data_IF_133649424760
#
_entry.id   IF_133649424760
#
_cell.length_a   1.000
_cell.length_b   1.000
_cell.length_c   1.000
_cell.angle_alpha   90.00
_cell.angle_beta   90.00
_cell.angle_gamma   90.00
#
_symmetry.space_group_name_H-M   'P 1'
#
loop_
_entity.id
_entity.type
_entity.pdbx_description
1 polymer ?
#
# COMPACT_ATOMS: atom_id res chain seq x y z
N UNK A 1 8.56 23.27 3.24
CA UNK A 1 7.11 22.80 2.76
C UNK A 1 6.87 20.84 2.82
N UNK A 2 6.05 20.59 2.90
CA UNK A 2 5.61 19.24 3.03
C UNK A 2 4.79 18.34 2.15
N UNK A 3 5.06 16.85 1.81
CA UNK A 3 4.61 16.42 1.18
C UNK A 3 3.98 15.57 2.26
N UNK A 4 2.56 15.39 1.49
CA UNK A 4 2.07 14.15 2.28
C UNK A 4 1.78 13.12 1.42
N UNK A 5 1.42 12.28 1.74
CA UNK A 5 1.25 10.75 1.52
C UNK A 5 0.11 9.93 2.18
N UNK A 6 -0.63 9.12 1.25
CA UNK A 6 -1.78 8.78 1.82
C UNK A 6 -1.35 7.26 1.12
N UNK A 7 -1.76 6.03 1.92
CA UNK A 7 -1.53 4.52 1.58
C UNK A 7 -2.41 3.57 2.60
N UNK A 8 -2.97 2.75 2.58
CA UNK A 8 -3.35 1.75 3.42
C UNK A 8 -3.55 0.58 2.24
N UNK A 9 -3.38 -0.82 2.95
CA UNK A 9 -2.94 -1.83 1.89
C UNK A 9 -4.82 -2.60 1.97
N UNK A 10 -5.59 -1.72 2.24
CA UNK A 10 -7.45 -2.26 1.22
C UNK A 10 -7.55 -0.66 1.16
N UNK A 11 -8.76 -1.14 0.00
CA UNK A 11 -9.30 -0.21 -0.96
C UNK A 11 -9.70 1.51 -0.22
N UNK A 12 -9.73 2.18 -1.23
CA UNK A 12 -9.67 2.29 -2.55
C UNK A 12 -8.04 2.62 -3.15
N UNK A 13 -6.94 2.16 -2.07
CA UNK A 13 -5.99 1.77 -2.32
C UNK A 13 -4.97 0.76 -3.15
N UNK A 14 -5.68 -0.49 -2.67
CA UNK A 14 -5.23 -1.45 -3.70
C UNK A 14 -6.79 -2.29 -3.74
N UNK A 15 -6.65 -2.67 -5.14
CA UNK A 15 -7.97 -3.33 -5.76
C UNK A 15 -6.99 -4.38 -6.46
N UNK A 16 -7.90 -5.95 -6.31
CA UNK A 16 -7.50 -7.06 -6.96
C UNK A 16 -8.20 -7.10 -8.68
N UNK A 17 -7.98 -6.94 -9.59
CA UNK A 17 -8.16 -6.89 -10.53
C UNK A 17 -7.29 -8.14 -11.23
N UNK A 18 -8.54 -8.96 -11.53
CA UNK A 18 -7.90 -10.81 -12.51
C UNK A 18 -6.83 -11.35 -11.43
N UNK A 19 -5.68 -11.01 -12.51
CA UNK A 19 -4.70 -11.89 -12.40
C UNK A 19 -3.40 -10.48 -11.75
N UNK A 20 -3.76 -9.11 -11.16
CA UNK A 20 -3.03 -8.07 -10.76
C UNK A 20 -3.55 -7.75 -9.85
N UNK A 21 -2.69 -6.99 -8.73
CA UNK A 21 -2.87 -6.38 -7.69
C UNK A 21 -2.43 -4.75 -8.11
N UNK A 22 -3.50 -4.03 -8.15
CA UNK A 22 -3.45 -2.43 -8.34
C UNK A 22 -3.35 -1.82 -7.04
N UNK A 23 -1.77 -1.11 -6.74
CA UNK A 23 -1.69 -0.22 -5.80
C UNK A 23 -1.58 0.95 -6.20
N UNK A 24 -2.45 1.65 -5.23
CA UNK A 24 -2.41 3.17 -5.88
C UNK A 24 -1.81 4.32 -4.27
N UNK A 25 -0.80 4.69 -4.58
CA UNK A 25 -0.46 6.01 -3.52
C UNK A 25 -1.35 7.35 -3.95
N UNK A 26 -1.70 7.94 -3.15
CA UNK A 26 -1.89 9.67 -3.25
C UNK A 26 -1.12 10.65 -2.84
N UNK A 27 -0.92 11.33 -3.50
CA UNK A 27 -0.01 12.57 -3.04
C UNK A 27 -0.39 13.75 -2.86
N UNK A 28 0.02 15.00 -1.94
CA UNK A 28 -0.48 16.40 -2.12
C UNK A 28 0.31 16.88 -1.48
N UNK A 29 0.94 18.38 -1.64
CA UNK A 29 1.68 19.13 -1.42
C UNK A 29 3.21 19.96 -2.41
N UNK A 30 3.51 20.17 -2.01
CA UNK A 30 4.27 20.92 -2.82
C UNK A 30 5.91 20.29 -3.58
N UNK A 31 6.82 20.51 -4.27
CA UNK A 31 7.78 19.94 -4.68
C UNK A 31 7.53 18.37 -4.74
N UNK A 32 6.60 17.78 -5.67
CA UNK A 32 6.07 16.82 -5.77
C UNK A 32 7.45 15.69 -6.72
N UNK A 33 7.46 14.29 -6.17
CA UNK A 33 8.91 13.49 -7.17
C UNK A 33 8.82 13.33 -8.64
N UNK A 34 9.57 13.14 -9.35
CA UNK A 34 9.86 13.02 -10.46
C UNK A 34 9.41 11.69 -10.90
N UNK A 35 9.39 10.61 -10.09
CA UNK A 35 9.42 9.14 -10.13
C UNK A 35 8.71 9.02 -8.78
N UNK A 36 7.87 7.85 -9.05
CA UNK A 36 7.63 6.80 -8.04
C UNK A 36 7.85 5.58 -8.87
N UNK A 37 8.78 4.69 -7.90
CA UNK A 37 8.99 3.12 -7.88
C UNK A 37 7.82 2.14 -6.94
N UNK A 38 7.11 1.10 -7.08
CA UNK A 38 6.58 0.53 -6.24
C UNK A 38 7.79 -0.71 -5.75
N UNK A 39 8.67 -0.67 -5.48
CA UNK A 39 9.66 -2.06 -4.72
C UNK A 39 8.52 -3.26 -4.29
N UNK A 40 8.72 -4.02 -4.71
CA UNK A 40 8.02 -5.73 -4.65
C UNK A 40 9.31 -6.63 -4.20
N UNK A 41 8.77 -7.88 -3.53
CA UNK A 41 9.33 -8.85 -3.69
C UNK A 41 8.52 -9.88 -4.73
N UNK A 42 9.36 -10.88 -5.35
CA UNK A 42 9.53 -11.48 -6.05
C UNK A 42 9.82 -12.90 -6.04
N UNK A 43 9.85 -13.89 -5.10
CA UNK A 43 10.53 -15.20 -5.12
C UNK A 43 12.20 -14.78 -4.20
N UNK A 44 11.55 -13.80 -3.02
CA UNK A 44 12.70 -13.36 -2.22
C UNK A 44 13.77 -12.27 -2.99
N UNK A 45 13.75 -11.57 -4.27
CA UNK A 45 14.25 -11.13 -4.76
C UNK A 45 13.38 -9.78 -4.77
N UNK A 46 14.26 -8.36 -5.04
CA UNK A 46 13.81 -7.13 -4.81
C UNK A 46 13.80 -6.84 -6.10
N UNK A 47 12.02 -6.96 -6.47
CA UNK A 47 12.05 -5.92 -7.76
C UNK A 47 11.51 -4.73 -7.79
N UNK A 48 11.42 -3.75 -8.96
CA UNK A 48 10.86 -2.27 -9.03
C UNK A 48 9.86 -2.15 -9.93
N UNK A 49 8.90 -1.87 -9.76
CA UNK A 49 7.36 -1.34 -10.68
C UNK A 49 7.30 0.21 -11.17
N UNK A 50 7.47 0.67 -12.02
CA UNK A 50 6.92 2.01 -12.24
C UNK A 50 5.90 2.25 -12.10
N UNK A 51 5.18 3.34 -11.01
CA UNK A 51 3.83 3.91 -11.10
C UNK A 51 4.00 5.14 -11.91
N UNK A 52 2.55 5.23 -12.30
CA UNK A 52 2.01 6.17 -13.14
C UNK A 52 1.28 7.13 -12.69
N UNK A 53 1.43 8.27 -13.22
CA UNK A 53 0.08 9.19 -12.47
C UNK A 53 -1.02 9.08 -13.16
N UNK A 54 -1.98 8.67 -12.55
CA UNK A 54 -3.28 8.53 -13.17
C UNK A 54 -4.37 9.92 -13.61
N UNK A 55 -4.55 9.95 -14.32
CA UNK A 55 -5.37 11.40 -15.13
C UNK A 55 -6.80 12.03 -14.16
N UNK A 56 -7.41 10.93 -13.47
CA UNK A 56 -8.31 11.54 -12.42
C UNK A 56 -7.62 11.97 -11.16
N UNK A 57 -7.85 13.02 -10.80
CA UNK A 57 -7.70 13.28 -9.78
C UNK A 57 -8.73 12.36 -7.86
N UNK A 58 -8.14 11.68 -7.05
CA UNK A 58 -9.43 11.21 -6.16
C UNK A 58 -9.98 12.47 -5.57
N UNK A 59 -9.34 13.52 -4.95
CA UNK A 59 -9.46 14.85 -4.65
C UNK A 59 -9.04 16.33 -5.13
N UNK A 60 -9.64 17.17 -5.33
CA UNK A 60 -9.08 18.27 -5.88
C UNK A 60 -7.62 18.64 -5.17
N UNK A 61 -6.48 18.72 -5.48
CA UNK A 61 -5.21 18.86 -5.38
C UNK A 61 -4.38 17.55 -4.84
N UNK A 62 -4.96 16.30 -4.77
CA UNK A 62 -4.21 14.98 -4.74
C UNK A 62 -3.89 14.16 -5.99
N UNK A 63 -3.23 13.71 -6.27
CA UNK A 63 -2.47 13.09 -7.33
C UNK A 63 -2.55 11.64 -6.67
N UNK A 64 -3.10 11.07 -7.70
CA UNK A 64 -2.59 9.61 -7.59
C UNK A 64 -1.80 8.57 -8.12
N UNK A 65 -0.75 7.96 -7.98
CA UNK A 65 -0.15 6.90 -9.15
C UNK A 65 -0.50 5.70 -8.41
N UNK A 66 -0.15 5.22 -9.57
CA UNK A 66 -0.58 3.33 -9.44
C UNK A 66 0.51 2.70 -10.19
N UNK A 67 0.72 1.30 -9.66
CA UNK A 67 1.46 0.31 -9.98
C UNK A 67 0.51 -0.91 -10.13
N UNK A 68 0.82 -2.06 -10.79
CA UNK A 68 0.15 -3.37 -10.96
C UNK A 68 1.58 -4.59 -10.46
N UNK A 69 0.76 -5.06 -9.44
CA UNK A 69 1.59 -6.32 -9.13
C UNK A 69 1.23 -7.84 -9.62
N UNK A 70 2.01 -8.47 -10.93
CA UNK A 70 1.53 -9.62 -11.14
C UNK A 70 0.73 -10.90 -10.01
N UNK A 71 -0.26 -11.42 -9.85
CA UNK A 71 -0.56 -12.67 -9.23
C UNK A 71 -0.41 -13.72 -9.82
N UNK A 72 -0.14 -13.97 -10.84
CA UNK A 72 0.30 -15.40 -11.55
C UNK A 72 1.64 -15.73 -10.65
N UNK A 73 2.25 -15.19 -10.13
CA UNK A 73 3.78 -16.13 -10.02
C UNK A 73 4.03 -15.43 -8.65
N UNK A 74 4.88 -15.60 -7.48
CA UNK A 74 5.66 -15.40 -6.33
C UNK A 74 4.40 -15.69 -5.16
N UNK A 75 4.88 -14.78 -3.97
CA UNK A 75 4.88 -15.44 -2.72
C UNK A 75 2.70 -14.96 -2.24
N UNK A 76 2.30 -16.05 -1.73
CA UNK A 76 0.98 -15.25 -1.53
C UNK A 76 0.39 -13.78 -0.58
N UNK A 77 1.75 -13.49 0.29
CA UNK A 77 2.40 -12.19 0.94
C UNK A 77 2.79 -11.69 -0.10
N UNK A 78 2.21 -10.65 -0.43
CA UNK A 78 2.38 -9.33 -1.06
C UNK A 78 2.65 -8.54 -0.85
N UNK A 79 4.52 -8.09 -0.51
CA UNK A 79 5.04 -6.97 -0.08
C UNK A 79 5.91 -5.88 -0.73
N UNK A 80 5.18 -4.83 -0.04
CA UNK A 80 5.63 -3.74 -0.83
C UNK A 80 5.96 -2.37 -0.15
N UNK A 81 6.91 -1.56 -1.10
CA UNK A 81 7.26 0.10 -0.29
C UNK A 81 7.03 0.71 -1.30
N UNK A 82 6.93 2.53 -1.51
CA UNK A 82 6.94 3.27 -2.21
C UNK A 82 8.37 4.19 -2.57
N UNK A 83 9.43 3.76 -3.37
CA UNK A 83 10.25 4.76 -3.35
C UNK A 83 10.19 6.15 -4.38
N UNK A 84 9.85 7.36 -3.79
CA UNK A 84 10.22 8.46 -4.30
C UNK A 84 11.15 9.13 -5.02
N UNK A 85 11.68 9.50 -5.84
CA UNK A 85 12.89 10.17 -6.47
C UNK A 85 12.55 11.43 -6.38
N UNK A 86 13.33 12.09 -6.50
CA UNK A 86 13.83 13.71 -7.20
C UNK A 86 15.34 13.97 -7.81
N UNK A 87 15.57 14.37 -8.37
CA UNK A 87 16.60 14.79 -8.98
C UNK A 87 17.94 14.60 -8.13
N UNK A 88 17.67 15.17 -6.99
CA UNK A 88 18.73 15.21 -6.28
C UNK A 88 18.92 13.94 -4.74
N UNK A 89 17.44 13.30 -4.31
CA UNK A 89 17.03 12.44 -3.36
C UNK A 89 16.59 11.64 -3.71
N UNK A 90 15.91 10.71 -2.82
CA UNK A 90 14.95 9.94 -2.43
C UNK A 90 14.47 10.14 -1.36
N UNK A 91 13.10 9.00 -1.11
CA UNK A 91 12.67 8.84 0.18
C UNK A 91 11.70 7.49 0.35
N UNK A 92 11.45 7.07 1.02
CA UNK A 92 10.20 5.86 1.20
C UNK A 92 9.23 6.03 2.08
N UNK A 93 8.13 5.48 1.56
CA UNK A 93 6.70 5.75 2.12
C UNK A 93 6.31 4.14 2.56
N UNK A 94 6.18 4.13 4.02
CA UNK A 94 5.90 3.00 4.55
C UNK A 94 5.07 2.94 5.30
N UNK A 95 3.74 1.93 5.93
CA UNK A 95 3.05 2.01 7.37
C UNK A 95 3.44 3.28 8.94
N UNK A 96 4.99 3.08 8.55
CA UNK A 96 5.96 3.89 9.46
C UNK A 96 5.86 5.52 9.23
N UNK A 97 5.38 5.80 7.80
CA UNK A 97 5.53 6.90 6.72
C UNK A 97 6.72 7.00 6.32
N UNK A 98 7.47 8.45 5.85
CA UNK A 98 8.63 8.91 5.20
C UNK A 98 9.61 8.50 5.65
N UNK A 99 10.52 7.85 5.28
CA UNK A 99 11.88 7.77 5.66
C UNK A 99 13.28 8.10 4.51
N UNK A 100 14.68 7.91 4.69
CA UNK A 100 15.38 8.10 4.08
C UNK A 100 16.38 7.13 3.43
N UNK A 101 15.65 5.95 4.30
CA UNK A 101 16.69 4.57 4.94
C UNK A 101 15.46 3.97 3.61
N UNK A 102 16.42 2.79 2.75
CA UNK A 102 15.31 1.73 2.46
C UNK A 102 14.41 1.03 4.04
N UNK A 103 13.15 0.74 3.81
CA UNK A 103 12.55 0.11 4.58
C UNK A 103 13.17 -1.77 5.29
N UNK A 104 12.96 -1.99 6.60
CA UNK A 104 13.28 -3.77 6.44
C UNK A 104 11.95 -4.20 6.07
N UNK A 105 12.21 -5.61 6.21
CA UNK A 105 11.03 -6.33 5.44
C UNK A 105 10.03 -6.32 6.40
N UNK A 106 9.70 -6.04 7.53
CA UNK A 106 8.72 -5.93 8.67
C UNK A 106 8.44 -4.32 8.59
N UNK A 107 8.84 -3.72 7.86
CA UNK A 107 8.08 -2.02 7.50
C UNK A 107 7.88 -2.22 6.76
N UNK A 108 7.27 -3.01 5.74
CA UNK A 108 6.83 -3.05 4.50
C UNK A 108 4.87 -3.05 4.19
N UNK A 109 4.52 -2.85 3.26
CA UNK A 109 2.92 -2.63 3.28
C UNK A 109 2.94 -4.81 3.25
N UNK A 110 1.71 -5.11 3.61
CA UNK A 110 1.38 -6.51 2.93
C UNK A 110 0.10 -6.78 3.00
N UNK A 111 0.06 -7.52 1.54
CA UNK A 111 -1.30 -7.94 1.11
C UNK A 111 -1.43 -9.57 1.37
N UNK A 112 -2.18 -10.02 1.66
CA UNK A 112 -2.22 -11.56 0.83
C UNK A 112 -3.34 -12.15 -0.05
N UNK A 113 -2.88 -12.41 -0.94
CA UNK A 113 -3.70 -12.76 -1.72
C UNK A 113 -3.77 -14.48 -2.57
N UNK A 114 -4.67 -14.89 -2.20
CA UNK A 114 -6.13 -14.58 -1.44
C UNK A 114 -6.47 -14.14 -0.41
N UNK A 115 -6.97 -13.39 -0.02
CA UNK A 115 -7.24 -12.93 1.43
C UNK A 115 -8.30 -14.75 1.99
N UNK A 116 -7.46 -14.62 2.86
CA UNK A 116 -7.97 -16.00 3.68
C UNK A 116 -8.95 -15.78 4.62
N UNK A 117 -8.93 -14.27 5.26
CA UNK A 117 -9.72 -13.86 6.22
C UNK A 117 -11.27 -14.03 6.10
N UNK A 118 -12.15 -14.60 7.22
CA UNK A 118 -13.50 -14.35 6.94
C UNK A 118 -14.26 -13.50 6.73
N UNK A 119 -14.86 -13.16 5.45
CA UNK A 119 -14.91 -12.26 4.86
C UNK A 119 -16.19 -11.61 5.64
N UNK A 120 -17.45 -12.14 6.54
CA UNK A 120 -18.15 -11.92 7.10
C UNK A 120 -17.96 -11.09 8.25
N UNK A 121 -16.76 -11.26 9.02
CA UNK A 121 -15.73 -10.44 9.89
C UNK A 121 -15.72 -9.55 9.83
N UNK A 122 -15.58 -8.48 9.14
CA UNK A 122 -15.27 -7.48 8.55
C UNK A 122 -16.38 -6.06 8.85
N UNK A 123 -17.61 -6.63 8.65
CA UNK A 123 -18.29 -5.88 8.98
C UNK A 123 -19.53 -6.03 9.81
N UNK A 124 -19.10 -6.96 11.23
CA UNK A 124 -19.77 -7.29 12.52
C UNK A 124 -19.07 -6.40 13.35
N UNK A 125 -19.72 -6.31 14.75
CA UNK A 125 -19.37 -5.83 15.79
C UNK A 125 -19.21 -6.94 16.58
N UNK A 126 -18.05 -7.33 17.40
CA UNK A 126 -18.41 -8.51 18.16
C UNK A 126 -17.94 -7.56 19.18
N UNK A 127 -19.09 -8.54 20.48
CA UNK A 127 -18.87 -8.42 21.79
C UNK A 127 -18.14 -9.26 22.66
N UNK A 128 -17.08 -9.28 23.15
CA UNK A 128 -16.53 -9.92 24.09
C UNK A 128 -17.23 -10.17 25.62
N UNK A 129 -18.11 -11.14 25.65
CA UNK A 129 -19.10 -11.64 26.89
C UNK A 129 -18.02 -12.74 27.86
N UNK A 130 -18.27 -12.26 29.20
CA UNK A 130 -17.61 -13.52 30.29
C UNK A 130 -18.64 -13.81 31.05
N UNK A 131 -19.21 -15.11 30.69
CA UNK A 131 -20.24 -15.82 31.04
C UNK A 131 -20.76 -15.78 32.69
N UNK A 132 -19.79 -15.82 32.79
CA UNK A 132 -19.59 -15.51 34.71
C UNK A 132 -20.13 -14.04 35.18
N UNK A 133 -19.90 -12.84 34.16
CA UNK A 133 -20.01 -11.86 34.97
C UNK A 133 -21.18 -10.99 34.35
N UNK A 134 -21.59 -11.88 33.12
CA UNK A 134 -22.39 -11.52 32.34
C UNK A 134 -23.84 -11.45 32.75
N UNK A 135 -25.09 -10.13 32.74
CA UNK A 135 -26.38 -10.41 33.22
C UNK A 135 -26.90 -10.12 31.76
N UNK A 136 -27.65 -11.27 31.02
CA UNK A 136 -28.78 -10.51 30.70
C UNK A 136 -30.11 -9.69 30.05
#
# INVERSE_FOLDING_TARGET
MMLNAWHLPVPPFVKQSKDQLLITLWLTGEDPPQRIMLRTEHDNEETSVPMHKQRSQPQLGVTAWRAAIDLSSGQPRRRYSFKLLWHDRQRWFTPQGFSRMPPARLEQFAVDVPDIGPQWAADQIFYQIFPDRFRP
#
